data_IF_433601026151
#
_entry.id   IF_433601026151
#
_cell.length_a   1.000
_cell.length_b   1.000
_cell.length_c   1.000
_cell.angle_alpha   90.00
_cell.angle_beta   90.00
_cell.angle_gamma   90.00
#
_symmetry.space_group_name_H-M   'P 1'
#
loop_
_entity.id
_entity.type
_entity.pdbx_description
1 polymer ?
#
# COMPACT_ATOMS: atom_id res chain seq x y z
N UNK A 1 -0.23 19.67 -3.55
CA UNK A 1 -1.98 19.02 -4.45
C UNK A 1 -1.94 17.80 -3.15
N UNK A 2 -3.29 17.90 -2.45
CA UNK A 2 -3.39 17.20 -1.53
C UNK A 2 -3.82 15.81 -2.02
N UNK A 3 -3.16 14.40 -1.49
CA UNK A 3 -3.21 13.27 -2.02
C UNK A 3 -3.47 12.24 -0.83
N UNK A 4 -4.22 11.45 -1.15
CA UNK A 4 -4.98 10.14 0.09
C UNK A 4 -3.73 8.52 0.03
N UNK A 5 -3.66 8.73 0.72
CA UNK A 5 -2.57 7.70 1.10
C UNK A 5 -2.93 6.29 2.07
N UNK A 6 -2.66 5.42 1.73
CA UNK A 6 -3.23 3.90 2.44
C UNK A 6 -1.98 4.19 3.70
N UNK A 7 -1.99 4.04 4.60
CA UNK A 7 -1.05 3.09 5.88
C UNK A 7 -1.36 2.16 6.49
N UNK A 8 -0.60 1.08 7.04
CA UNK A 8 -0.71 0.22 7.64
C UNK A 8 0.75 -0.51 8.24
N UNK A 9 0.08 -0.26 9.27
CA UNK A 9 2.01 -0.61 10.36
C UNK A 9 1.58 -2.65 10.95
N UNK A 10 2.98 -2.56 10.76
CA UNK A 10 3.39 -4.34 10.56
C UNK A 10 4.40 -4.66 11.84
N UNK A 11 3.78 -5.22 12.59
CA UNK A 11 4.33 -5.91 13.86
C UNK A 11 5.47 -7.14 13.54
N UNK A 12 5.89 -7.11 12.07
CA UNK A 12 6.58 -8.72 11.97
C UNK A 12 7.92 -8.68 12.16
N UNK A 13 8.87 -9.74 12.90
CA UNK A 13 9.64 -9.79 13.13
C UNK A 13 10.94 -10.56 11.91
N UNK A 14 11.45 -9.44 11.31
CA UNK A 14 12.51 -9.86 10.10
C UNK A 14 14.34 -10.51 10.49
N UNK A 15 14.24 -9.26 11.77
CA UNK A 15 15.69 -9.57 12.41
C UNK A 15 15.57 -8.76 13.61
N UNK A 16 16.81 -8.88 14.34
CA UNK A 16 17.15 -7.70 15.45
C UNK A 16 17.62 -6.60 15.43
N UNK A 17 18.21 -6.64 13.90
CA UNK A 17 18.59 -5.15 13.47
C UNK A 17 18.15 -4.25 11.84
N UNK A 18 17.57 -2.99 11.98
CA UNK A 18 16.97 -2.10 11.20
C UNK A 18 17.38 -2.60 9.62
N UNK A 19 19.12 -3.03 9.44
CA UNK A 19 19.37 -3.55 8.40
C UNK A 19 18.59 -4.78 7.59
N UNK A 20 17.97 -5.37 8.60
CA UNK A 20 17.50 -6.82 8.24
C UNK A 20 16.26 -6.58 7.58
N UNK A 21 14.95 -5.35 7.74
CA UNK A 21 14.14 -4.84 7.08
C UNK A 21 14.49 -4.02 5.70
N UNK A 22 15.68 -4.71 5.29
CA UNK A 22 16.06 -4.06 3.85
C UNK A 22 14.70 -3.68 2.93
N UNK A 23 15.07 -3.51 1.41
CA UNK A 23 13.81 -3.44 0.40
C UNK A 23 13.72 -5.31 -0.25
N UNK A 24 14.39 -5.64 0.09
CA UNK A 24 14.53 -7.13 -0.46
C UNK A 24 13.97 -8.02 0.61
N UNK A 25 13.79 -7.97 2.00
CA UNK A 25 13.43 -8.60 3.34
C UNK A 25 11.82 -8.48 3.38
N UNK A 26 11.87 -6.68 2.88
CA UNK A 26 10.47 -6.14 2.83
C UNK A 26 9.37 -6.94 1.77
N UNK A 27 10.14 -6.89 0.44
CA UNK A 27 9.40 -7.38 -0.92
C UNK A 27 9.14 -9.01 -0.54
N UNK A 28 9.92 -9.59 0.20
CA UNK A 28 9.87 -11.58 0.58
C UNK A 28 8.54 -11.69 1.90
N UNK A 29 8.52 -10.64 2.55
CA UNK A 29 7.95 -10.76 3.88
C UNK A 29 6.37 -10.03 3.18
N UNK A 30 6.21 -9.35 2.21
CA UNK A 30 5.19 -8.44 1.49
C UNK A 30 4.02 -9.64 0.53
N UNK A 31 5.30 -10.66 -0.02
CA UNK A 31 5.00 -11.73 -0.84
C UNK A 31 4.26 -13.16 0.15
N UNK A 32 4.68 -13.67 1.26
CA UNK A 32 4.85 -14.93 1.96
C UNK A 32 4.00 -14.52 3.07
N UNK A 33 3.54 -13.17 3.11
CA UNK A 33 1.91 -13.03 3.79
C UNK A 33 1.17 -12.12 3.32
N UNK A 34 1.44 -12.26 1.74
CA UNK A 34 0.06 -11.50 1.13
C UNK A 34 -0.53 -10.46 1.31
N UNK A 35 0.08 -9.29 1.58
CA UNK A 35 0.12 -8.31 1.92
C UNK A 35 0.22 -7.49 0.43
N UNK A 36 1.10 -8.00 -0.40
CA UNK A 36 0.30 -7.47 -2.15
C UNK A 36 -0.73 -7.20 -1.97
N UNK A 37 -1.63 -8.55 -2.08
CA UNK A 37 -3.01 -9.31 -1.89
C UNK A 37 -4.42 -8.26 -1.27
N UNK A 38 -3.50 -7.80 0.48
CA UNK A 38 -4.10 -7.11 0.95
C UNK A 38 -4.48 -5.53 0.85
N UNK A 39 -3.12 -5.02 0.41
CA UNK A 39 -3.39 -4.06 -0.41
C UNK A 39 -3.69 -3.19 -1.37
N UNK A 40 -3.67 -4.02 -2.20
CA UNK A 40 -4.93 -4.06 -3.86
C UNK A 40 -6.42 -3.68 -3.54
N UNK A 41 -6.60 -4.60 -2.07
CA UNK A 41 -7.90 -5.22 -1.81
C UNK A 41 -8.64 -3.71 -1.39
N UNK A 42 -7.60 -3.16 -0.32
CA UNK A 42 -7.96 -1.67 0.23
C UNK A 42 -7.72 -0.12 -0.52
N UNK A 43 -6.87 -0.45 -1.69
CA UNK A 43 -6.83 0.02 -2.51
C UNK A 43 -8.00 0.29 -3.70
N UNK A 44 -8.87 -0.58 -4.01
CA UNK A 44 -9.53 -0.54 -4.54
C UNK A 44 -11.02 -0.53 -3.42
N UNK A 45 -11.00 -0.38 -2.60
CA UNK A 45 -12.27 0.04 -1.48
C UNK A 45 -12.49 1.63 -1.20
N UNK A 46 -10.85 2.14 -0.98
CA UNK A 46 -10.52 3.44 -1.16
C UNK A 46 -10.92 4.47 -2.11
N UNK A 47 -10.72 3.75 -3.39
CA UNK A 47 -10.67 4.22 -4.67
C UNK A 47 -12.24 4.13 -5.04
N UNK A 48 -12.97 3.79 -4.63
CA UNK A 48 -14.53 3.68 -5.00
C UNK A 48 -15.08 4.33 -3.62
N UNK A 49 -14.55 4.81 -2.01
CA UNK A 49 -14.84 5.41 -1.32
C UNK A 49 -14.80 6.93 -1.79
N UNK A 50 -13.36 6.84 -2.27
CA UNK A 50 -13.23 8.15 -2.66
C UNK A 50 -14.06 8.83 -4.05
N UNK A 51 -14.13 7.84 -4.59
CA UNK A 51 -15.15 8.20 -6.28
C UNK A 51 -16.31 8.27 -6.02
N UNK A 52 -17.05 7.99 -4.66
CA UNK A 52 -18.64 8.68 -4.15
C UNK A 52 -18.02 9.63 -3.04
N UNK A 53 -17.14 9.81 -2.60
CA UNK A 53 -17.29 11.25 -1.70
C UNK A 53 -16.57 12.34 -2.21
N UNK A 54 -15.79 12.31 -2.88
CA UNK A 54 -14.96 13.23 -3.73
C UNK A 54 -15.54 13.98 -5.07
N UNK A 55 -16.16 14.77 -5.33
CA UNK A 55 -17.00 15.28 -6.61
C UNK A 55 -15.27 15.73 -7.50
N UNK A 56 -14.85 15.49 -8.90
CA UNK A 56 -13.81 15.52 -9.62
C UNK A 56 -12.54 14.64 -9.00
N UNK A 57 -12.49 13.60 -7.78
CA UNK A 57 -11.61 12.58 -7.56
C UNK A 57 -11.03 11.47 -9.07
N UNK A 58 -9.84 11.88 -9.50
CA UNK A 58 -8.90 11.21 -10.04
C UNK A 58 -7.77 10.27 -9.87
N UNK A 59 -7.91 9.04 -9.95
CA UNK A 59 -6.69 8.10 -8.93
C UNK A 59 -5.59 8.69 -9.54
N UNK A 60 -5.22 9.36 -10.73
CA UNK A 60 -3.65 9.44 -10.97
C UNK A 60 -3.29 10.68 -10.43
N UNK A 61 -3.79 11.32 -9.42
CA UNK A 61 -3.76 12.69 -9.25
C UNK A 61 -3.88 12.84 -7.81
N UNK A 62 -5.15 12.50 -7.19
CA UNK A 62 -5.41 12.31 -5.98
C UNK A 62 -5.45 11.03 -5.12
N UNK A 63 -4.73 10.00 -5.74
CA UNK A 63 -3.60 9.03 -5.02
C UNK A 63 -2.48 8.98 -4.88
N UNK A 64 -2.19 8.47 -3.67
CA UNK A 64 -0.74 9.16 -3.41
C UNK A 64 0.17 7.79 -3.55
N UNK A 65 -0.72 6.77 -2.92
CA UNK A 65 -0.30 5.37 -3.18
C UNK A 65 0.25 4.30 -1.59
N UNK A 66 0.10 3.47 -1.40
CA UNK A 66 0.35 2.60 -0.11
C UNK A 66 1.49 2.49 0.58
N UNK A 67 1.59 2.66 1.97
CA UNK A 67 2.52 2.54 2.69
C UNK A 67 2.50 1.31 3.78
N UNK A 68 3.67 0.40 3.81
CA UNK A 68 3.62 -0.80 4.81
C UNK A 68 4.59 -0.20 5.64
N UNK A 69 4.52 0.02 6.68
CA UNK A 69 5.55 0.65 7.73
C UNK A 69 5.55 -1.19 8.54
N UNK A 70 6.93 -1.49 8.66
CA UNK A 70 7.20 -2.73 9.45
C UNK A 70 8.22 -1.79 10.77
N UNK A 71 7.25 -1.27 11.48
CA UNK A 71 7.93 -0.83 12.99
C UNK A 71 8.95 -1.28 13.54
N UNK A 72 9.73 -2.25 13.45
CA UNK A 72 10.80 -2.68 14.08
C UNK A 72 12.25 -2.23 13.01
N UNK A 73 11.88 -1.79 11.87
CA UNK A 73 13.07 -1.45 11.08
C UNK A 73 13.10 -0.16 10.49
N UNK A 74 11.86 0.80 11.29
CA UNK A 74 12.20 2.00 11.11
C UNK A 74 13.10 3.19 12.10
N UNK A 75 14.12 3.27 11.48
CA UNK A 75 14.86 4.12 12.53
C UNK A 75 15.36 5.60 11.90
N UNK A 76 15.65 6.40 12.75
CA UNK A 76 16.03 7.82 12.91
C UNK A 76 17.31 8.17 11.17
N UNK A 77 18.19 7.15 11.74
CA UNK A 77 19.02 7.41 10.93
C UNK A 77 19.30 6.65 9.60
N UNK A 78 18.16 5.84 9.39
CA UNK A 78 18.07 5.08 8.15
C UNK A 78 17.52 5.27 6.92
N UNK A 79 16.38 5.99 7.40
CA UNK A 79 14.86 7.08 6.65
C UNK A 79 14.33 5.75 5.85
N UNK A 80 13.78 6.51 4.98
CA UNK A 80 13.07 5.11 4.21
C UNK A 80 13.77 3.73 3.32
N UNK A 81 15.33 3.83 4.14
CA UNK A 81 15.62 2.74 3.30
C UNK A 81 15.43 1.43 4.09
N UNK A 82 14.59 1.29 5.34
CA UNK A 82 14.80 0.39 5.86
C UNK A 82 13.08 0.36 6.62
N UNK A 83 12.14 -0.31 7.00
CA UNK A 83 10.95 -0.75 7.60
C UNK A 83 9.71 -0.14 6.77
N UNK A 84 10.19 0.36 5.69
CA UNK A 84 9.04 1.43 4.79
C UNK A 84 9.03 0.91 3.40
N UNK A 85 7.88 -0.03 3.64
CA UNK A 85 7.43 -0.08 1.89
C UNK A 85 6.46 0.56 1.38
N UNK A 86 6.91 0.82 -0.09
CA UNK A 86 6.18 2.29 -0.71
C UNK A 86 5.51 0.99 -2.41
N UNK A 87 4.03 1.19 -2.43
CA UNK A 87 3.67 0.97 -3.84
C UNK A 87 3.00 1.69 -4.53
N UNK A 88 2.23 1.91 -5.60
CA UNK A 88 1.64 2.75 -6.35
C UNK A 88 0.46 1.95 -6.93
N UNK A 89 -0.06 1.38 -6.23
CA UNK A 89 -1.06 0.06 -7.24
C UNK A 89 -1.35 0.79 -8.40
N UNK A 90 -1.64 -0.08 -9.87
CA UNK A 90 -1.80 0.62 -11.50
C UNK A 90 -3.42 0.16 -11.32
N UNK A 91 -3.78 1.58 -11.69
CA UNK A 91 -5.21 1.67 -12.05
C UNK A 91 -6.01 0.76 -12.68
N UNK A 92 -5.52 0.49 -13.86
CA UNK A 92 -6.26 -0.86 -14.47
C UNK A 92 -6.06 -2.23 -13.88
N UNK A 93 -5.48 -2.86 -12.81
CA UNK A 93 -5.59 -3.80 -12.21
C UNK A 93 -6.35 -3.50 -11.21
N UNK A 94 -6.60 -2.48 -10.28
CA UNK A 94 -7.70 -1.57 -9.34
C UNK A 94 -8.85 -1.98 -9.97
N UNK A 95 -8.91 -1.29 -11.01
CA UNK A 95 -10.27 -1.59 -12.35
C UNK A 95 -10.77 -3.16 -12.49
N UNK A 96 -9.84 -4.01 -12.58
CA UNK A 96 -10.26 -5.11 -13.52
C UNK A 96 -10.35 -5.85 -11.71
N UNK A 97 -9.71 -5.94 -10.87
CA UNK A 97 -10.51 -6.28 -9.41
C UNK A 97 -12.01 -5.73 -9.39
N UNK A 98 -12.02 -4.63 -9.56
CA UNK A 98 -13.11 -4.14 -8.99
C UNK A 98 -14.38 -4.57 -9.57
N UNK A 99 -14.18 -4.59 -11.62
CA UNK A 99 -14.85 -5.37 -12.19
C UNK A 99 -14.82 -7.30 -11.49
N UNK A 100 -13.67 -7.80 -10.89
CA UNK A 100 -14.26 -9.36 -10.83
C UNK A 100 -14.81 -8.85 -9.78
N UNK A 101 -14.54 -8.39 -8.09
CA UNK A 101 -15.25 -8.63 -6.84
C UNK A 101 -16.24 -7.66 -6.73
N UNK A 102 -16.85 -7.22 -7.13
CA UNK A 102 -18.16 -5.83 -7.03
C UNK A 102 -18.83 -5.74 -8.03
N UNK A 103 -20.30 -6.84 -7.84
CA UNK A 103 -21.56 -6.34 -8.97
C UNK A 103 -21.63 -5.11 -9.11
N UNK A 104 -21.65 -4.70 -10.52
CA UNK A 104 -22.26 -3.47 -10.76
C UNK A 104 -21.21 -2.20 -10.85
N UNK A 105 -19.84 -2.87 -10.56
CA UNK A 105 -18.68 -2.09 -11.04
C UNK A 105 -18.27 -1.11 -12.27
N UNK A 106 -18.68 0.12 -12.37
CA UNK A 106 -18.37 1.21 -13.26
C UNK A 106 -17.17 1.86 -13.14
#
# INVERSE_FOLDING_TARGET
>A
QERFYLVDWKSNQLGSRPEQYDQTSLAKTMRENYYVLQYHIYTLALHQHLRLQKPGYRYAQDFGGVFYIFIRGVNDAGGSKYGIFFDLPNLDLINALGKSLIPGYN
#
